data_IF_996864831919
#
_entry.id   IF_996864831919
#
_cell.length_a   1.000
_cell.length_b   1.000
_cell.length_c   1.000
_cell.angle_alpha   90.00
_cell.angle_beta   90.00
_cell.angle_gamma   90.00
#
_symmetry.space_group_name_H-M   'P 1'
#
loop_
_entity.id
_entity.type
_entity.pdbx_description
1 polymer ?
#
# COMPACT_ATOMS: atom_id res chain seq x y z
N UNK A 1 -3.48 5.15 -18.47
CA UNK A 1 -2.97 4.13 -17.75
C UNK A 1 -4.04 3.93 -16.88
N UNK A 2 -4.57 2.80 -16.42
CA UNK A 2 -5.53 2.46 -15.89
C UNK A 2 -5.12 2.50 -14.66
N UNK A 3 -6.16 3.23 -13.71
CA UNK A 3 -5.93 3.67 -12.30
C UNK A 3 -6.04 2.62 -11.44
N UNK A 4 -6.81 1.41 -11.72
CA UNK A 4 -6.98 0.10 -10.84
C UNK A 4 -6.28 -0.32 -9.62
N UNK A 5 -5.00 0.06 -9.87
CA UNK A 5 -4.17 -0.85 -9.09
C UNK A 5 -3.10 0.92 -8.63
N UNK A 6 -2.48 0.90 -7.14
CA UNK A 6 -1.43 1.72 -7.02
C UNK A 6 -0.44 1.66 -7.73
N UNK A 7 0.38 2.50 -7.84
CA UNK A 7 1.45 2.71 -8.70
C UNK A 7 2.69 3.59 -7.61
N UNK A 8 4.00 3.40 -8.31
CA UNK A 8 4.83 4.41 -7.87
C UNK A 8 5.02 5.90 -7.35
N UNK A 9 5.27 5.91 -6.33
CA UNK A 9 4.81 7.44 -5.53
C UNK A 9 3.45 7.50 -4.87
N UNK A 10 2.59 6.94 -5.38
CA UNK A 10 1.59 6.83 -4.58
C UNK A 10 0.82 6.39 -3.19
N UNK A 11 0.43 7.26 -2.47
CA UNK A 11 0.04 7.11 -0.92
C UNK A 11 -1.03 5.77 -1.12
N UNK A 12 -1.04 4.85 -0.29
CA UNK A 12 -1.91 4.13 -0.04
C UNK A 12 -2.13 3.99 1.37
N UNK A 13 -3.39 3.43 2.00
CA UNK A 13 -4.10 3.51 3.04
C UNK A 13 -4.34 2.12 3.36
N UNK A 14 -3.76 1.29 4.28
CA UNK A 14 -4.49 -0.28 4.77
C UNK A 14 -4.52 -0.98 5.93
N UNK A 15 -5.97 -0.90 6.20
CA UNK A 15 -6.42 -1.37 7.54
C UNK A 15 -5.49 -2.40 8.00
N UNK A 16 -5.52 -2.51 9.60
CA UNK A 16 -4.85 -3.73 10.30
C UNK A 16 -4.85 -4.98 9.74
N UNK A 17 -6.08 -5.63 9.17
CA UNK A 17 -6.68 -7.00 8.90
C UNK A 17 -6.27 -7.19 7.59
N UNK A 18 -5.58 -6.16 6.60
CA UNK A 18 -5.44 -6.59 5.19
C UNK A 18 -4.10 -6.58 5.11
N UNK A 19 -3.24 -6.14 6.11
CA UNK A 19 -2.05 -6.54 6.09
C UNK A 19 -1.02 -7.53 7.16
N UNK A 20 0.13 -8.09 6.88
CA UNK A 20 0.73 -8.32 7.49
C UNK A 20 2.22 -8.00 7.97
N UNK A 21 2.18 -8.32 9.57
CA UNK A 21 4.08 -7.60 10.01
C UNK A 21 3.59 -6.00 10.57
N UNK A 22 2.98 -5.93 11.68
CA UNK A 22 2.09 -4.32 11.94
C UNK A 22 1.25 -4.20 13.07
N UNK A 23 0.74 -3.33 13.28
CA UNK A 23 -0.29 -3.16 14.26
C UNK A 23 -0.90 -1.51 13.34
N UNK A 24 -2.05 -1.10 13.93
CA UNK A 24 -3.02 -0.32 13.60
C UNK A 24 -2.97 -0.27 11.74
N UNK A 25 -3.74 1.06 11.33
CA UNK A 25 -3.75 1.02 9.64
C UNK A 25 -2.68 1.78 9.22
N UNK A 26 -2.05 1.12 8.34
CA UNK A 26 -0.97 0.96 7.50
C UNK A 26 -0.91 2.09 6.20
N UNK A 27 0.09 3.69 6.48
CA UNK A 27 -0.13 4.31 5.14
C UNK A 27 0.98 4.23 4.44
N UNK A 28 1.22 3.73 3.45
CA UNK A 28 2.72 3.95 2.45
C UNK A 28 2.76 4.21 1.52
N UNK A 29 3.70 5.13 1.55
CA UNK A 29 4.06 5.92 -0.04
C UNK A 29 4.92 4.76 -0.77
N UNK A 30 4.60 4.59 -1.69
CA UNK A 30 5.41 3.54 -2.64
C UNK A 30 6.41 3.81 -3.29
N UNK A 31 7.86 2.59 -3.36
CA UNK A 31 9.07 3.05 -3.83
C UNK A 31 9.72 2.37 -5.12
N UNK A 32 8.65 1.14 -4.85
CA UNK A 32 8.36 0.44 -6.10
C UNK A 32 7.19 0.24 -6.65
N UNK A 33 7.29 -0.18 -7.97
CA UNK A 33 6.06 -0.96 -9.00
C UNK A 33 5.58 -2.16 -7.97
N UNK A 34 3.77 -2.21 -7.13
CA UNK A 34 3.69 -3.76 -7.23
C UNK A 34 3.39 -4.59 -8.19
N UNK A 35 3.99 -5.86 -7.64
CA UNK A 35 4.28 -6.77 -9.12
C UNK A 35 3.17 -7.97 -8.45
N UNK A 36 2.70 -8.37 -9.77
CA UNK A 36 1.20 -9.56 -9.87
C UNK A 36 -0.05 -9.16 -9.43
N UNK A 37 -0.27 -7.94 -9.31
CA UNK A 37 -1.87 -7.17 -9.23
C UNK A 37 -2.49 -7.52 -10.18
N UNK A 38 -2.64 -7.74 -11.44
CA UNK A 38 -3.36 -8.15 -12.07
C UNK A 38 -2.97 -9.68 -12.29
N UNK A 39 -2.48 -10.75 -11.15
CA UNK A 39 -2.34 -12.03 -11.34
C UNK A 39 -3.94 -13.04 -11.05
N UNK A 40 -4.82 -12.72 -11.94
CA UNK A 40 -6.43 -13.77 -10.91
C UNK A 40 -6.20 -14.09 -9.87
N UNK A 41 -5.33 -14.73 -9.47
CA UNK A 41 -5.18 -16.31 -8.46
C UNK A 41 -4.08 -15.68 -7.66
N UNK A 42 -3.92 -14.60 -7.36
CA UNK A 42 -2.89 -13.76 -6.61
C UNK A 42 -3.92 -13.10 -5.69
N UNK A 43 -3.93 -13.64 -4.12
CA UNK A 43 -4.71 -13.42 -3.26
C UNK A 43 -3.99 -11.57 -2.80
N UNK A 44 -2.36 -11.83 -2.23
CA UNK A 44 -1.57 -11.06 -1.58
C UNK A 44 -0.23 -10.77 -2.30
N UNK A 45 -0.25 -9.01 -2.53
CA UNK A 45 1.24 -8.76 -2.94
C UNK A 45 1.90 -8.37 -1.73
N UNK A 46 3.27 -7.98 -2.49
CA UNK A 46 4.25 -7.20 -1.62
C UNK A 46 4.00 -5.15 -2.16
N UNK A 47 4.25 -5.19 -1.05
CA UNK A 47 3.75 -3.36 -1.11
C UNK A 47 5.77 -3.03 -0.80
N UNK A 48 6.21 -1.99 -1.35
CA UNK A 48 7.29 -1.37 -0.71
C UNK A 48 7.10 -0.38 -1.13
N UNK A 49 7.17 0.78 0.87
CA UNK A 49 7.74 1.93 0.26
C UNK A 49 7.77 2.46 2.06
N UNK A 50 7.92 3.47 1.62
CA UNK A 50 8.08 4.52 2.99
C UNK A 50 6.55 4.76 3.62
N UNK A 51 6.74 4.57 4.67
CA UNK A 51 5.49 4.66 5.88
C UNK A 51 5.58 5.93 6.55
N UNK A 52 4.11 6.45 6.50
CA UNK A 52 4.05 7.58 6.81
C UNK A 52 2.86 7.93 8.13
N UNK A 53 3.39 8.78 9.03
CA UNK A 53 2.62 9.04 10.00
C UNK A 53 0.86 9.67 9.39
N UNK A 54 0.63 9.57 10.73
CA UNK A 54 -0.66 10.40 10.37
C UNK A 54 -0.79 11.83 9.90
N UNK A 55 0.10 12.46 10.73
CA UNK A 55 0.67 13.84 9.95
C UNK A 55 1.13 14.30 8.99
N UNK A 56 1.24 13.11 8.23
CA UNK A 56 2.61 12.74 6.95
C UNK A 56 3.57 12.87 6.76
N UNK A 57 4.41 12.81 7.95
CA UNK A 57 5.94 12.84 8.42
C UNK A 57 6.00 11.06 8.18
N UNK A 58 7.77 10.83 7.96
CA UNK A 58 7.44 9.56 7.68
C UNK A 58 8.36 8.82 9.33
N UNK A 59 7.61 7.94 9.18
CA UNK A 59 8.13 6.81 10.01
C UNK A 59 9.75 6.36 9.99
N UNK A 60 9.70 5.82 11.30
CA UNK A 60 11.12 4.92 11.42
C UNK A 60 12.14 6.01 10.25
N UNK A 61 12.43 7.37 10.67
CA UNK A 61 13.31 7.75 10.13
C UNK A 61 13.40 7.77 8.61
N UNK A 62 12.38 7.48 7.31
CA UNK A 62 12.22 7.04 6.47
C UNK A 62 13.04 5.77 5.56
N UNK A 63 13.05 5.07 6.38
CA UNK A 63 13.27 3.55 6.24
C UNK A 63 12.10 3.37 5.00
N UNK A 64 12.83 2.57 3.77
CA UNK A 64 11.47 1.88 3.59
C UNK A 64 11.11 0.81 4.38
N UNK A 65 9.88 0.17 4.01
CA UNK A 65 9.38 -1.24 4.14
C UNK A 65 8.71 -1.89 3.56
N UNK A 66 9.14 -3.48 3.55
CA UNK A 66 8.00 -3.97 2.85
C UNK A 66 6.79 -4.72 3.66
N UNK A 67 5.71 -4.84 3.10
CA UNK A 67 4.24 -5.35 3.61
C UNK A 67 3.03 -6.53 2.99
N UNK A 68 3.17 -7.46 3.23
CA UNK A 68 2.07 -8.43 2.45
C UNK A 68 0.41 -7.91 2.28
N UNK A 69 0.47 -7.03 1.38
CA UNK A 69 -1.28 -7.13 2.07
C UNK A 69 -2.41 -7.71 0.53
N UNK A 70 -3.30 -7.50 1.28
CA UNK A 70 -4.40 -8.16 0.19
C UNK A 70 -4.75 -7.20 -1.23
N UNK A 71 -5.05 -7.94 -2.16
CA UNK A 71 -5.13 -7.50 -2.98
C UNK A 71 -6.27 -6.66 -3.30
N UNK A 72 -7.25 -7.17 -2.72
CA UNK A 72 -8.92 -7.03 -2.48
C UNK A 72 -8.54 -5.55 -1.78
N UNK A 73 -7.97 -5.48 -0.53
CA UNK A 73 -8.10 -4.03 -0.11
C UNK A 73 -7.45 -2.82 -0.82
N UNK A 74 -6.30 -3.49 -1.81
CA UNK A 74 -6.23 -2.54 -2.90
C UNK A 74 -7.24 -1.94 -3.94
N UNK A 75 -7.74 -2.63 -4.23
CA UNK A 75 -8.94 -2.79 -5.08
C UNK A 75 -10.24 -2.18 -4.79
N UNK A 76 -10.55 -1.92 -3.25
CA UNK A 76 -11.31 -0.80 -2.61
C UNK A 76 -10.30 0.49 -2.15
N UNK A 77 -9.28 0.89 -2.10
CA UNK A 77 -8.62 1.66 -1.73
C UNK A 77 -8.07 2.44 -3.08
N UNK A 78 -8.21 1.99 -4.38
CA UNK A 78 -8.21 2.72 -5.66
C UNK A 78 -9.40 3.51 -5.96
N UNK A 79 -10.53 3.28 -5.37
CA UNK A 79 -11.77 3.94 -5.27
C UNK A 79 -11.39 5.10 -4.09
N UNK A 80 -10.41 5.11 -3.85
CA UNK A 80 -10.96 6.47 -2.61
C UNK A 80 -9.30 7.04 -2.04
N UNK A 81 -8.99 8.18 -1.93
CA UNK A 81 -9.14 9.91 -1.89
C UNK A 81 -9.08 10.41 -3.75
N UNK A 82 -9.72 11.41 -4.01
CA UNK A 82 -9.48 12.39 -4.74
C UNK A 82 -8.92 13.48 -4.07
N UNK A 83 -7.60 14.40 -4.42
CA UNK A 83 -7.86 15.37 -3.87
C UNK A 83 -8.89 16.38 -3.96
#
# INVERSE_FOLDING_TARGET
>A
MDHRFPHLGQVVTVAEADYCYGTGSLRLRLTEEPVGLDHPRIERVELIGVELRRDGTEAAGGRTRSALVRVAALRRGAAGEPR
#
